data_IF_146566903528
#
_entry.id   IF_146566903528
#
_cell.length_a   1.000
_cell.length_b   1.000
_cell.length_c   1.000
_cell.angle_alpha   90.00
_cell.angle_beta   90.00
_cell.angle_gamma   90.00
#
_symmetry.space_group_name_H-M   'P 1'
#
loop_
_entity.id
_entity.type
_entity.pdbx_description
1 polymer ?
#
# COMPACT_ATOMS: atom_id res chain seq x y z
N UNK A 1 -21.76 -37.52 8.18
CA UNK A 1 -20.37 -37.72 8.88
C UNK A 1 -19.90 -36.46 8.15
N UNK A 2 -19.75 -35.02 8.98
CA UNK A 2 -18.76 -33.63 8.47
C UNK A 2 -17.51 -34.24 8.42
N UNK A 3 -16.63 -34.82 7.47
CA UNK A 3 -15.57 -35.10 7.41
C UNK A 3 -14.81 -33.65 7.86
N UNK A 4 -14.11 -33.14 9.15
CA UNK A 4 -13.04 -32.26 9.39
C UNK A 4 -12.41 -31.28 8.46
N UNK A 5 -12.34 -30.07 7.72
CA UNK A 5 -11.83 -29.32 7.50
C UNK A 5 -9.96 -29.00 8.35
N UNK A 6 -9.08 -30.01 7.38
CA UNK A 6 -7.44 -30.04 8.23
C UNK A 6 -7.49 -28.42 7.83
N UNK A 7 -7.42 -27.64 8.93
CA UNK A 7 -6.89 -26.43 9.24
C UNK A 7 -5.57 -26.37 8.50
N UNK A 8 -5.16 -25.76 7.73
CA UNK A 8 -3.94 -24.88 6.81
C UNK A 8 -2.94 -24.87 8.26
N UNK A 9 -1.51 -25.40 8.41
CA UNK A 9 -0.61 -25.33 9.14
C UNK A 9 -0.15 -23.64 8.50
N UNK A 10 -0.83 -22.75 9.51
CA UNK A 10 0.01 -21.02 9.20
C UNK A 10 1.66 -21.51 10.05
N UNK A 11 2.18 -21.53 8.92
CA UNK A 11 4.43 -21.06 8.44
C UNK A 11 4.18 -19.94 9.59
N UNK A 12 4.94 -20.20 11.26
CA UNK A 12 4.56 -18.12 11.75
C UNK A 12 6.20 -17.69 11.16
N UNK A 13 5.69 -16.53 11.06
CA UNK A 13 7.40 -15.42 10.22
C UNK A 13 8.72 -16.12 10.76
N UNK A 14 9.01 -16.33 11.83
CA UNK A 14 10.00 -17.45 12.58
C UNK A 14 10.27 -18.60 11.96
N UNK A 15 9.07 -19.70 11.21
CA UNK A 15 9.95 -20.43 10.62
C UNK A 15 10.08 -20.05 9.12
N UNK A 16 9.21 -18.81 8.33
CA UNK A 16 9.53 -19.09 7.16
C UNK A 16 10.83 -18.26 7.16
N UNK A 17 11.37 -17.28 8.37
CA UNK A 17 12.87 -17.06 8.33
C UNK A 17 13.55 -17.99 8.95
N UNK A 18 13.32 -19.05 9.31
CA UNK A 18 14.43 -20.50 9.85
C UNK A 18 14.52 -20.90 8.41
N UNK A 19 13.31 -21.21 7.47
CA UNK A 19 13.76 -22.05 6.67
C UNK A 19 14.22 -21.44 5.20
N UNK A 20 14.43 -20.39 5.45
CA UNK A 20 14.81 -19.71 3.94
C UNK A 20 16.44 -19.25 4.69
N UNK A 21 16.78 -19.35 5.76
CA UNK A 21 18.09 -18.95 6.33
C UNK A 21 18.58 -20.80 6.02
N UNK A 22 18.01 -21.48 6.69
CA UNK A 22 18.70 -22.65 6.11
C UNK A 22 18.94 -23.17 4.68
N UNK A 23 17.73 -22.65 4.07
CA UNK A 23 18.24 -23.26 2.84
C UNK A 23 19.70 -22.29 1.71
N UNK A 24 19.70 -21.21 2.72
CA UNK A 24 20.82 -20.25 1.91
C UNK A 24 22.19 -20.68 3.07
N UNK A 25 22.12 -21.56 3.76
CA UNK A 25 23.05 -21.87 4.62
C UNK A 25 23.92 -21.01 4.93
N UNK A 26 22.98 -19.71 5.79
CA UNK A 26 23.39 -18.99 6.75
C UNK A 26 23.55 -18.99 8.13
N UNK A 27 24.29 -18.74 9.18
CA UNK A 27 24.31 -18.57 10.73
C UNK A 27 23.48 -18.04 10.75
N UNK A 28 22.77 -17.86 12.04
CA UNK A 28 22.17 -16.96 13.35
C UNK A 28 22.79 -15.27 13.10
N UNK A 29 24.25 -15.00 13.16
CA UNK A 29 25.32 -14.00 12.68
C UNK A 29 25.14 -13.85 11.37
N UNK A 30 25.35 -14.92 10.53
CA UNK A 30 25.80 -14.22 9.15
C UNK A 30 24.18 -13.64 8.39
N UNK A 31 23.20 -14.04 9.22
CA UNK A 31 21.56 -13.51 8.97
C UNK A 31 21.86 -12.21 9.77
N UNK A 32 22.48 -12.01 10.85
CA UNK A 32 22.09 -10.72 11.49
C UNK A 32 22.80 -9.57 10.48
N UNK A 33 24.15 -9.77 10.26
CA UNK A 33 25.17 -9.34 9.29
C UNK A 33 24.34 -8.81 8.00
N UNK A 34 23.63 -9.50 7.27
CA UNK A 34 22.90 -9.30 6.00
C UNK A 34 21.64 -8.38 6.42
N UNK A 35 21.08 -8.82 7.13
CA UNK A 35 19.94 -7.61 7.36
C UNK A 35 19.75 -6.39 8.10
N UNK A 36 21.51 -6.25 8.50
CA UNK A 36 21.86 -4.51 9.11
C UNK A 36 22.31 -4.05 8.12
N UNK A 37 23.06 -4.80 7.21
CA UNK A 37 23.57 -4.10 5.90
C UNK A 37 23.28 -2.85 5.40
N UNK A 38 23.80 -1.70 5.79
CA UNK A 38 23.37 -0.72 4.71
C UNK A 38 21.41 0.28 6.04
N UNK A 39 21.57 -0.69 7.37
CA UNK A 39 20.49 0.07 7.47
C UNK A 39 21.01 0.81 8.82
N UNK A 40 20.48 1.69 9.79
CA UNK A 40 20.42 2.00 10.68
C UNK A 40 20.02 1.61 12.27
N UNK A 41 19.12 0.64 11.81
CA UNK A 41 19.21 -0.49 13.13
C UNK A 41 19.59 -1.92 12.51
N UNK A 42 20.66 -2.36 13.57
CA UNK A 42 21.09 -3.49 13.80
C UNK A 42 20.27 -4.46 14.38
N UNK A 43 20.30 -5.96 13.80
CA UNK A 43 19.71 -6.89 14.57
C UNK A 43 20.25 -7.80 15.10
N UNK A 44 20.42 -8.57 15.82
CA UNK A 44 21.46 -9.70 16.71
C UNK A 44 20.99 -10.87 16.78
N UNK A 45 22.02 -11.41 16.57
CA UNK A 45 21.60 -13.34 16.78
C UNK A 45 20.93 -13.37 17.86
N UNK A 46 21.13 -13.39 18.42
CA UNK A 46 19.86 -13.71 20.12
C UNK A 46 18.49 -13.26 19.52
N UNK A 47 18.12 -12.11 18.62
CA UNK A 47 16.77 -11.83 18.31
C UNK A 47 16.31 -12.59 16.93
N UNK A 48 17.13 -12.99 16.32
CA UNK A 48 17.20 -13.92 15.45
C UNK A 48 16.57 -15.04 15.84
N UNK A 49 17.48 -16.01 16.78
CA UNK A 49 17.04 -17.23 17.20
C UNK A 49 15.57 -17.03 17.99
N UNK A 50 15.05 -15.91 18.89
CA UNK A 50 13.91 -15.80 19.24
C UNK A 50 12.65 -15.92 18.56
N UNK A 51 13.04 -15.21 17.21
CA UNK A 51 12.25 -15.16 16.53
C UNK A 51 11.59 -16.58 16.01
N UNK A 52 12.77 -17.44 15.14
CA UNK A 52 12.62 -18.16 14.77
C UNK A 52 12.27 -19.61 15.91
N UNK A 53 11.96 -19.60 17.26
CA UNK A 53 11.73 -20.54 18.55
C UNK A 53 10.64 -19.97 18.80
N UNK A 54 9.59 -19.32 18.22
CA UNK A 54 8.13 -19.02 17.92
C UNK A 54 7.46 -18.37 19.61
N UNK A 55 8.34 -17.96 19.97
CA UNK A 55 8.01 -17.46 21.21
C UNK A 55 6.36 -16.07 21.21
N UNK A 56 5.59 -16.46 22.28
CA UNK A 56 4.34 -16.01 22.09
C UNK A 56 4.56 -14.13 21.87
N UNK A 57 5.60 -13.71 22.37
CA UNK A 57 5.92 -12.47 22.24
C UNK A 57 6.91 -11.62 21.36
N UNK A 58 7.41 -13.15 20.25
CA UNK A 58 8.79 -12.82 18.89
C UNK A 58 7.89 -12.28 18.00
N UNK A 59 7.10 -11.15 17.77
CA UNK A 59 6.57 -10.49 16.55
C UNK A 59 7.52 -9.32 16.03
N UNK A 60 8.63 -9.06 15.23
CA UNK A 60 8.81 -7.82 15.14
C UNK A 60 8.16 -6.85 14.58
N UNK A 61 8.07 -5.87 14.49
CA UNK A 61 7.29 -4.38 14.26
C UNK A 61 7.36 -4.66 12.60
N UNK A 62 6.06 -3.86 12.47
CA UNK A 62 6.52 -3.81 10.77
C UNK A 62 7.44 -3.71 10.23
N UNK A 63 8.04 -2.29 10.63
CA UNK A 63 9.55 -1.99 9.87
C UNK A 63 10.06 -3.10 9.74
N UNK A 64 10.24 -4.10 10.82
CA UNK A 64 11.64 -5.06 11.23
C UNK A 64 11.28 -6.44 10.06
N UNK A 65 9.84 -6.82 10.00
CA UNK A 65 9.39 -7.85 9.28
C UNK A 65 9.60 -7.20 7.52
N UNK A 66 9.29 -5.97 7.15
CA UNK A 66 10.01 -5.63 6.05
C UNK A 66 11.01 -5.64 5.65
N UNK A 67 11.82 -4.93 6.39
CA UNK A 67 13.46 -5.07 5.91
C UNK A 67 13.94 -6.23 5.87
N UNK A 68 13.38 -7.31 7.35
CA UNK A 68 13.95 -9.07 6.70
C UNK A 68 12.96 -9.49 5.39
N UNK A 69 12.23 -8.97 4.80
CA UNK A 69 11.58 -9.57 3.88
C UNK A 69 11.84 -9.11 2.57
N UNK A 70 12.52 -7.61 2.56
CA UNK A 70 13.47 -7.51 1.73
C UNK A 70 14.71 -7.57 1.19
N UNK A 71 15.66 -8.16 2.46
CA UNK A 71 16.97 -8.46 2.82
C UNK A 71 16.86 -9.74 2.25
N UNK A 72 16.10 -10.66 2.82
CA UNK A 72 16.12 -12.12 2.41
C UNK A 72 15.28 -12.83 1.00
N UNK A 73 14.30 -11.08 0.68
CA UNK A 73 14.12 -11.89 -0.78
C UNK A 73 12.67 -12.38 -0.56
N UNK A 74 11.75 -12.10 0.53
CA UNK A 74 10.85 -13.35 1.15
C UNK A 74 9.48 -13.12 0.25
N UNK A 75 8.84 -14.31 -0.04
CA UNK A 75 7.48 -14.08 -0.56
C UNK A 75 6.54 -13.28 0.60
N UNK A 76 6.51 -11.87 0.29
CA UNK A 76 5.41 -10.83 0.77
C UNK A 76 4.32 -11.52 1.03
N UNK A 77 3.52 -11.87 0.43
CA UNK A 77 2.03 -12.92 0.29
C UNK A 77 2.03 -14.11 1.87
N UNK A 78 3.64 -14.23 1.22
CA UNK A 78 3.59 -15.50 2.73
C UNK A 78 3.35 -15.03 3.93
N UNK A 79 4.62 -13.74 3.50
CA UNK A 79 4.72 -13.30 4.96
C UNK A 79 3.94 -12.49 5.73
N UNK A 80 2.60 -11.97 4.86
CA UNK A 80 1.74 -11.49 5.21
C UNK A 80 0.43 -12.28 6.02
N UNK A 81 0.59 -13.69 5.53
CA UNK A 81 -0.46 -15.09 6.09
C UNK A 81 0.17 -14.77 7.48
N UNK A 82 1.64 -15.19 7.37
CA UNK A 82 2.14 -15.71 8.55
C UNK A 82 1.63 -14.45 9.88
N UNK A 83 1.51 -13.67 9.39
CA UNK A 83 0.85 -11.94 10.26
C UNK A 83 -0.90 -12.39 10.39
N UNK A 84 -1.65 -12.91 9.79
CA UNK A 84 -3.09 -13.21 10.04
C UNK A 84 -3.29 -12.11 8.43
N UNK A 85 -2.54 -11.41 7.95
CA UNK A 85 -2.91 -10.26 6.81
C UNK A 85 -2.78 -10.95 5.45
N UNK A 86 -2.47 -12.26 5.11
CA UNK A 86 -2.61 -13.21 3.52
C UNK A 86 -3.58 -12.47 2.65
N UNK A 87 -4.95 -12.25 3.30
CA UNK A 87 -5.82 -11.69 2.28
C UNK A 87 -5.87 -10.35 2.01
N UNK A 88 -4.73 -9.27 2.08
CA UNK A 88 -4.57 -8.26 2.16
C UNK A 88 -4.00 -8.09 0.25
N UNK A 89 -3.53 -9.48 0.09
CA UNK A 89 -3.18 -9.62 -1.26
C UNK A 89 -3.98 -10.25 -2.13
N UNK A 90 -4.76 -10.73 -1.66
CA UNK A 90 -5.84 -10.96 -2.10
C UNK A 90 -6.28 -10.07 -3.26
N UNK A 91 -6.47 -10.53 -4.51
CA UNK A 91 -6.57 -9.66 -5.84
C UNK A 91 -8.00 -9.70 -5.26
N UNK A 92 -8.57 -8.27 -4.58
CA UNK A 92 -10.21 -8.28 -5.03
C UNK A 92 -9.96 -7.69 -6.81
N UNK A 93 -11.03 -8.52 -7.21
CA UNK A 93 -10.94 -8.38 -9.27
C UNK A 93 -11.69 -6.71 -9.50
N UNK A 94 -11.33 -6.14 -8.38
CA UNK A 94 -11.72 -4.38 -8.45
C UNK A 94 -11.34 -3.90 -7.39
N UNK A 95 -11.43 -2.61 -7.38
CA UNK A 95 -10.88 -1.50 -6.02
C UNK A 95 -12.34 -1.80 -5.44
N UNK A 96 -12.01 -1.84 -3.85
CA UNK A 96 -13.51 -1.33 -3.13
C UNK A 96 -14.36 -0.57 -3.53
N UNK A 97 -13.40 1.25 -3.76
CA UNK A 97 -13.95 2.05 -4.24
C UNK A 97 -12.84 2.37 -4.66
N UNK A 98 -13.75 4.12 -5.37
CA UNK A 98 -12.79 4.28 -6.35
C UNK A 98 -11.84 5.95 -5.54
N UNK A 99 -12.32 5.97 -4.75
CA UNK A 99 -11.36 6.49 -3.41
C UNK A 99 -9.80 5.74 -3.56
N UNK A 100 -10.16 4.45 -3.01
CA UNK A 100 -8.61 3.62 -2.66
C UNK A 100 -8.12 3.84 -4.33
N UNK A 101 -8.45 3.08 -5.86
CA UNK A 101 -8.58 3.24 -6.96
C UNK A 101 -7.60 4.77 -7.06
N UNK A 102 -7.93 5.77 -6.90
CA UNK A 102 -7.41 6.62 -7.12
C UNK A 102 -5.80 7.54 -6.54
N UNK A 103 -6.46 7.01 -4.91
CA UNK A 103 -4.94 7.02 -3.81
C UNK A 103 -3.73 6.15 -4.33
N UNK A 104 -3.42 4.66 -4.08
CA UNK A 104 -2.90 3.63 -4.34
C UNK A 104 -2.17 3.53 -5.97
N UNK A 105 -2.63 4.72 -7.40
CA UNK A 105 -2.12 4.47 -8.40
C UNK A 105 -1.31 5.64 -8.64
N UNK A 106 -0.98 5.97 -9.72
CA UNK A 106 -0.15 6.90 -9.97
C UNK A 106 -0.86 7.12 -11.35
N UNK A 107 -1.96 8.21 -11.43
CA UNK A 107 -2.46 8.67 -12.60
C UNK A 107 -1.81 9.94 -12.96
N UNK A 108 -1.81 9.55 -14.37
CA UNK A 108 -0.69 10.63 -15.11
C UNK A 108 -2.13 11.34 -15.69
N UNK A 109 -1.90 13.01 -15.51
CA UNK A 109 -3.22 13.67 -16.32
C UNK A 109 -2.56 14.67 -17.14
N UNK A 110 -3.33 15.35 -18.33
CA UNK A 110 -2.51 16.18 -18.94
C UNK A 110 -2.20 17.70 -18.01
N UNK A 111 -0.57 17.87 -18.08
CA UNK A 111 -0.49 19.23 -17.11
C UNK A 111 -0.22 20.26 -18.24
N UNK A 112 0.11 20.22 -19.12
CA UNK A 112 -0.14 21.34 -20.53
C UNK A 112 -1.07 20.97 -21.90
N UNK A 113 -1.76 21.60 -22.50
CA UNK A 113 -2.21 21.53 -23.64
C UNK A 113 -2.10 22.45 -24.84
N UNK A 114 -1.92 22.07 -25.68
CA UNK A 114 -1.67 22.87 -26.99
C UNK A 114 -3.27 22.57 -27.66
N UNK A 115 -3.98 23.76 -27.75
CA UNK A 115 -5.24 23.56 -28.53
C UNK A 115 -5.89 22.33 -27.36
N UNK A 116 -6.24 21.24 -28.49
CA UNK A 116 -7.16 20.02 -28.20
C UNK A 116 -5.77 19.35 -27.75
N UNK A 117 -4.66 18.98 -28.09
CA UNK A 117 -3.15 17.90 -28.12
C UNK A 117 -3.08 18.51 -26.44
N UNK A 118 -2.11 17.20 -25.65
CA UNK A 118 -2.16 17.12 -24.31
C UNK A 118 -0.18 17.24 -25.22
N UNK A 119 0.03 18.41 -24.62
CA UNK A 119 1.56 18.64 -24.74
C UNK A 119 2.39 17.71 -23.83
N UNK A 120 2.03 17.71 -22.79
CA UNK A 120 2.57 16.93 -21.08
C UNK A 120 2.00 16.43 -20.29
N UNK A 121 2.15 15.52 -19.62
CA UNK A 121 1.69 15.16 -18.63
C UNK A 121 2.32 14.81 -17.45
N UNK A 122 1.54 14.92 -16.41
CA UNK A 122 1.94 14.77 -15.45
C UNK A 122 1.82 14.28 -14.01
N UNK A 123 2.07 13.15 -13.02
CA UNK A 123 0.99 12.46 -11.87
C UNK A 123 0.60 13.26 -11.01
N UNK A 124 -0.53 12.81 -11.03
CA UNK A 124 -1.71 14.06 -9.74
C UNK A 124 -0.26 13.76 -8.31
N UNK A 125 -0.82 15.06 -7.54
CA UNK A 125 0.06 15.09 -6.00
C UNK A 125 -1.02 14.83 -5.37
N UNK A 126 -1.26 14.17 -3.89
CA UNK A 126 -1.61 13.65 -3.02
C UNK A 126 -2.71 14.53 -2.97
N UNK A 127 -2.46 15.88 -2.90
CA UNK A 127 -3.46 16.60 -2.58
C UNK A 127 -4.66 16.65 -3.95
N UNK A 128 -4.10 16.86 -5.70
CA UNK A 128 -5.19 16.72 -6.69
C UNK A 128 -5.53 15.23 -6.92
N UNK A 129 -5.30 14.26 -6.02
CA UNK A 129 -6.11 13.17 -5.82
C UNK A 129 -7.18 13.21 -4.82
N UNK A 130 -6.96 14.03 -3.88
CA UNK A 130 -8.32 13.69 -2.94
C UNK A 130 -9.36 15.23 -3.52
N UNK A 131 -8.59 16.19 -4.01
CA UNK A 131 -9.69 17.37 -4.98
C UNK A 131 -10.64 15.90 -5.87
N UNK A 132 -9.37 15.10 -6.53
CA UNK A 132 -10.10 14.33 -8.37
C UNK A 132 -11.53 13.50 -7.43
N UNK A 133 -10.95 12.74 -5.99
CA UNK A 133 -12.15 11.83 -5.52
C UNK A 133 -13.29 12.83 -4.74
N UNK A 134 -13.14 13.87 -4.56
CA UNK A 134 -14.54 14.63 -3.51
C UNK A 134 -15.08 15.10 -5.37
N UNK A 135 -14.51 15.85 -6.07
CA UNK A 135 -15.02 15.97 -7.84
C UNK A 135 -15.89 14.56 -7.98
N UNK A 136 -15.40 13.49 -8.00
CA UNK A 136 -16.22 12.20 -8.32
C UNK A 136 -16.96 12.18 -7.44
N UNK A 137 -16.85 11.96 -6.25
CA UNK A 137 -18.09 11.67 -5.06
C UNK A 137 -19.32 12.66 -5.50
N UNK A 138 -18.69 14.08 -5.96
CA UNK A 138 -19.92 15.41 -5.94
C UNK A 138 -21.02 14.79 -7.39
N UNK A 139 -19.66 14.60 -8.46
CA UNK A 139 -20.66 13.75 -9.64
C UNK A 139 -21.87 12.93 -9.54
N UNK A 140 -20.95 11.69 -8.58
CA UNK A 140 -22.75 11.09 -8.71
C UNK A 140 -23.18 11.20 -7.28
N UNK A 141 -23.21 12.20 -6.42
CA UNK A 141 -24.01 12.74 -5.39
C UNK A 141 -25.38 13.66 -6.44
N UNK A 142 -24.60 13.88 -7.60
CA UNK A 142 -25.16 14.81 -8.13
C UNK A 142 -26.20 14.43 -8.95
N UNK A 143 -25.86 12.72 -9.62
CA UNK A 143 -26.89 11.86 -10.13
C UNK A 143 -27.96 11.26 -9.65
N UNK A 144 -27.85 11.36 -7.89
CA UNK A 144 -28.72 10.97 -7.46
C UNK A 144 -29.39 11.66 -6.25
N UNK A 145 -29.01 13.29 -6.50
CA UNK A 145 -29.85 14.28 -5.60
C UNK A 145 -31.02 14.74 -6.38
N UNK A 146 -32.22 14.98 -5.53
CA UNK A 146 -32.90 15.81 -5.19
C UNK A 146 -33.40 17.44 -5.97
N UNK A 147 -34.13 17.54 -6.96
CA UNK A 147 -33.93 19.02 -6.97
C UNK A 147 -33.70 20.24 -6.44
N UNK A 148 -33.87 19.98 -5.03
CA UNK A 148 -33.51 20.83 -3.89
C UNK A 148 -31.75 21.10 -3.94
N UNK A 149 -31.54 19.91 -4.00
CA UNK A 149 -29.78 20.06 -3.65
C UNK A 149 -29.04 19.87 -4.49
N UNK A 150 -30.00 19.77 -5.95
CA UNK A 150 -28.73 20.35 -7.08
C UNK A 150 -27.61 21.27 -7.21
N UNK A 151 -28.46 21.83 -7.05
CA UNK A 151 -27.77 23.97 -7.18
C UNK A 151 -26.53 23.87 -6.18
N UNK A 152 -26.98 23.59 -4.88
CA UNK A 152 -25.71 22.93 -4.10
C UNK A 152 -24.63 22.58 -3.78
N UNK A 153 -25.28 21.19 -4.98
CA UNK A 153 -23.60 20.65 -5.81
C UNK A 153 -22.91 20.62 -6.57
N UNK A 154 -23.55 21.37 -7.71
CA UNK A 154 -23.29 22.22 -8.84
C UNK A 154 -22.18 23.37 -8.09
N UNK A 155 -22.71 24.06 -7.24
CA UNK A 155 -21.62 24.91 -6.80
C UNK A 155 -20.50 24.24 -5.93
N UNK A 156 -20.82 22.88 -5.41
CA UNK A 156 -19.36 22.06 -4.80
C UNK A 156 -18.66 22.02 -5.90
N UNK A 157 -19.14 21.48 -6.79
CA UNK A 157 -18.14 20.90 -8.21
C UNK A 157 -17.56 21.70 -8.17
N UNK A 158 -18.01 23.37 -8.64
CA UNK A 158 -16.98 24.13 -9.23
C UNK A 158 -16.16 24.98 -8.46
N UNK A 159 -16.38 24.77 -7.08
CA UNK A 159 -15.32 25.12 -6.28
C UNK A 159 -14.26 24.27 -5.83
N UNK A 160 -14.44 22.93 -5.89
CA UNK A 160 -13.40 21.42 -5.91
C UNK A 160 -12.73 21.93 -7.65
N UNK A 161 -13.55 22.28 -8.51
CA UNK A 161 -12.53 23.03 -9.94
C UNK A 161 -11.80 23.74 -9.74
N UNK A 162 -11.81 25.11 -9.44
CA UNK A 162 -11.58 26.00 -8.95
C UNK A 162 -9.92 25.84 -8.15
N UNK A 163 -10.13 24.54 -7.00
CA UNK A 163 -9.30 24.53 -6.48
C UNK A 163 -8.02 23.80 -7.19
N UNK A 164 -8.68 22.71 -7.81
CA UNK A 164 -7.55 21.99 -8.92
C UNK A 164 -6.80 22.74 -9.79
N UNK A 165 -7.65 23.56 -10.45
CA UNK A 165 -6.96 24.49 -11.71
C UNK A 165 -6.14 25.44 -10.66
N UNK A 166 -5.80 26.35 -9.62
CA UNK A 166 -5.42 26.53 -8.68
C UNK A 166 -3.82 25.97 -8.29
N UNK A 167 -4.51 24.71 -7.87
CA UNK A 167 -2.90 24.14 -7.95
C UNK A 167 -2.33 23.67 -8.97
N UNK A 168 -2.77 23.47 -10.05
CA UNK A 168 -2.11 23.20 -11.27
C UNK A 168 -1.26 24.62 -11.70
N UNK A 169 -1.64 25.64 -11.57
CA UNK A 169 -1.06 26.96 -12.03
C UNK A 169 -0.04 27.20 -11.40
N UNK A 170 0.15 26.85 -9.95
CA UNK A 170 1.11 27.02 -9.14
C UNK A 170 1.97 26.05 -9.31
N UNK A 171 2.51 25.33 -10.13
CA UNK A 171 3.15 24.30 -10.48
C UNK A 171 3.68 24.60 -11.81
N UNK A 172 3.75 25.78 -12.95
CA UNK A 172 4.17 26.40 -13.57
C UNK A 172 5.16 27.11 -13.82
N UNK A 173 5.01 28.23 -12.32
CA UNK A 173 5.88 29.12 -11.95
C UNK A 173 6.74 29.12 -11.07
N UNK A 174 7.59 27.73 -10.63
CA UNK A 174 8.46 27.55 -10.41
C UNK A 174 9.31 26.85 -11.14
#
# INVERSE_FOLDING_TARGET
MIGGIHMDNYTSFGDIIKREREKRNLSLQGLAELISEGEETSITSSYLSRLESGGKNSNPTIKLACQITKKMGLDFKEVLHSFGYGDLLNRANGFESIDTLIRINSIKVPSEMSGEYIVREKPLTDKEKETLIILIKLLFAFTLSDDSDTIYILRSILEQMDVLKKSRQKTILL
#
